data_IF_516737457260
#
_entry.id   IF_516737457260
#
_cell.length_a   1.000
_cell.length_b   1.000
_cell.length_c   1.000
_cell.angle_alpha   90.00
_cell.angle_beta   90.00
_cell.angle_gamma   90.00
#
_symmetry.space_group_name_H-M   'P 1'
#
loop_
_entity.id
_entity.type
_entity.pdbx_description
1 polymer ?
#
# COMPACT_ATOMS: atom_id res chain seq x y z
N UNK A 1 18.80 20.79 -18.78
CA UNK A 1 18.22 20.92 -17.52
C UNK A 1 17.36 22.55 -17.13
N UNK A 2 15.67 22.17 -16.94
CA UNK A 2 15.47 23.17 -16.65
C UNK A 2 14.97 23.32 -15.02
N UNK A 3 15.33 24.28 -14.43
CA UNK A 3 15.14 24.32 -13.00
C UNK A 3 13.80 24.93 -12.39
N UNK A 4 12.67 24.40 -11.52
CA UNK A 4 11.63 24.62 -11.27
C UNK A 4 11.74 25.08 -9.99
N UNK A 5 11.24 26.34 -9.97
CA UNK A 5 11.77 26.87 -8.36
C UNK A 5 10.04 27.55 -7.51
N UNK A 6 9.66 26.74 -5.85
CA UNK A 6 8.90 27.10 -5.42
C UNK A 6 8.92 28.20 -4.15
N UNK A 7 7.72 29.08 -4.32
CA UNK A 7 8.46 30.50 -3.85
C UNK A 7 7.73 30.28 -1.95
N UNK A 8 6.90 29.28 -1.86
CA UNK A 8 6.77 29.29 -0.54
C UNK A 8 7.31 27.69 -0.40
N UNK A 9 6.91 26.69 -0.54
CA UNK A 9 7.14 25.13 -0.24
C UNK A 9 6.72 24.34 -1.22
N UNK A 10 7.61 22.78 -1.40
CA UNK A 10 7.70 21.84 -2.14
C UNK A 10 6.87 21.18 -1.57
N UNK A 11 5.84 19.96 -1.96
CA UNK A 11 5.24 18.74 -1.59
C UNK A 11 5.35 17.82 -2.18
N UNK A 12 5.87 16.99 -1.16
CA UNK A 12 6.70 15.55 -2.27
C UNK A 12 5.66 14.15 -2.15
N UNK A 13 5.23 14.05 -3.17
CA UNK A 13 4.09 12.84 -3.22
C UNK A 13 4.11 11.37 -4.33
N UNK A 14 5.48 11.42 -3.97
CA UNK A 14 5.71 9.99 -4.89
C UNK A 14 5.47 9.03 -4.73
N UNK A 15 4.87 8.45 -3.53
CA UNK A 15 4.39 7.42 -2.70
C UNK A 15 5.42 7.05 -1.57
N UNK A 16 5.06 5.71 -1.06
CA UNK A 16 5.90 5.76 -0.37
C UNK A 16 7.42 4.19 -0.85
N UNK A 17 8.06 4.42 -2.06
CA UNK A 17 8.73 3.64 -2.76
C UNK A 17 9.93 4.97 -3.26
N UNK A 18 9.04 6.10 -3.91
CA UNK A 18 9.75 7.25 -4.17
C UNK A 18 9.83 8.42 -3.92
N UNK A 19 9.10 8.89 -2.87
CA UNK A 19 9.54 9.74 -1.89
C UNK A 19 10.80 9.49 -1.00
N UNK A 20 10.99 8.75 -0.44
CA UNK A 20 12.06 7.93 0.46
C UNK A 20 13.23 8.06 -0.61
N UNK A 21 13.36 7.43 -1.24
CA UNK A 21 14.39 7.84 -2.57
C UNK A 21 14.75 8.86 -3.10
N UNK A 22 13.70 9.94 -3.30
CA UNK A 22 13.89 11.00 -3.77
C UNK A 22 14.33 12.17 -2.65
N UNK A 23 14.32 11.81 -1.18
CA UNK A 23 15.14 12.60 -0.32
C UNK A 23 16.11 11.68 -0.14
N UNK A 24 16.89 10.98 -0.37
CA UNK A 24 18.27 10.33 -0.21
C UNK A 24 19.16 10.71 -1.44
N UNK A 25 18.18 11.04 -2.41
CA UNK A 25 19.30 11.41 -3.60
C UNK A 25 19.55 12.84 -3.64
N UNK A 26 18.95 13.15 -2.69
CA UNK A 26 18.74 15.23 -2.66
C UNK A 26 19.64 15.06 -0.97
N UNK A 27 20.14 14.20 -0.25
CA UNK A 27 21.50 13.76 0.56
C UNK A 27 20.45 14.09 2.42
N UNK A 28 19.33 13.85 2.09
CA UNK A 28 18.42 13.51 3.43
C UNK A 28 17.90 12.01 3.86
N UNK A 29 18.94 11.70 4.45
CA UNK A 29 19.03 10.11 5.11
C UNK A 29 19.73 9.72 5.67
N UNK A 30 20.41 8.37 5.95
CA UNK A 30 21.19 7.50 6.53
C UNK A 30 22.63 7.89 6.11
N UNK A 31 23.58 8.23 7.35
CA UNK A 31 25.50 8.38 6.38
C UNK A 31 25.58 7.68 5.70
N UNK A 32 25.30 6.40 6.13
CA UNK A 32 26.29 5.64 5.64
C UNK A 32 25.96 4.39 3.98
N UNK A 33 23.95 5.02 3.96
CA UNK A 33 23.58 4.77 2.58
C UNK A 33 23.71 5.53 1.52
N UNK A 34 23.96 7.20 1.88
CA UNK A 34 24.03 8.64 1.45
C UNK A 34 25.75 8.07 0.42
N UNK A 35 26.35 7.79 2.02
CA UNK A 35 27.65 7.80 1.24
C UNK A 35 28.49 6.54 0.27
N UNK A 36 27.59 5.28 0.56
CA UNK A 36 27.80 4.29 -0.76
C UNK A 36 27.18 4.68 -1.85
N UNK A 37 26.25 5.52 -1.90
CA UNK A 37 25.55 6.23 -2.99
C UNK A 37 26.09 7.72 -3.87
N UNK A 38 27.47 7.86 -3.16
CA UNK A 38 28.05 9.19 -3.56
C UNK A 38 27.39 10.12 -3.50
N UNK A 39 26.55 10.14 -2.71
CA UNK A 39 25.71 11.43 -2.21
C UNK A 39 26.14 12.57 -0.79
N UNK A 40 26.01 13.80 -1.10
CA UNK A 40 26.63 14.28 0.15
C UNK A 40 25.79 14.50 1.18
N UNK A 41 25.17 14.47 2.57
CA UNK A 41 24.26 14.23 3.37
C UNK A 41 24.10 15.47 4.09
N UNK A 42 23.41 15.89 3.64
CA UNK A 42 22.36 17.33 3.83
C UNK A 42 21.55 17.55 5.27
N UNK A 43 21.48 16.49 5.80
CA UNK A 43 20.06 16.37 6.89
C UNK A 43 20.18 14.60 7.44
N UNK A 44 20.56 14.35 8.61
CA UNK A 44 20.34 13.33 9.03
C UNK A 44 19.24 12.66 9.82
N UNK A 45 18.30 12.22 8.84
CA UNK A 45 17.13 11.10 9.02
C UNK A 45 17.35 9.74 8.68
N UNK A 46 18.03 9.29 9.83
CA UNK A 46 18.55 7.74 9.41
C UNK A 46 17.46 6.44 8.83
N UNK A 47 15.65 6.90 9.29
CA UNK A 47 14.65 6.49 9.46
C UNK A 47 14.45 6.38 7.74
N UNK A 48 14.87 7.28 6.83
CA UNK A 48 14.51 7.58 5.83
C UNK A 48 14.38 6.21 4.43
N UNK A 49 13.11 6.01 4.42
CA UNK A 49 13.37 4.29 3.47
C UNK A 49 12.94 2.97 4.28
N UNK A 50 13.15 3.38 5.65
CA UNK A 50 13.10 2.51 6.50
C UNK A 50 11.31 1.52 6.89
N UNK A 51 11.52 0.88 7.58
CA UNK A 51 9.86 0.53 8.48
C UNK A 51 9.06 0.33 7.14
N UNK A 52 8.99 -0.23 5.60
CA UNK A 52 8.51 -0.12 4.55
C UNK A 52 7.31 -1.38 5.23
N UNK A 53 6.12 -1.24 5.53
CA UNK A 53 5.23 -1.96 5.40
C UNK A 53 4.40 -1.93 4.42
N UNK A 54 3.62 -3.64 3.78
CA UNK A 54 2.81 -3.92 3.16
C UNK A 54 1.96 -5.46 3.56
N UNK A 55 0.82 -5.25 2.60
CA UNK A 55 0.15 -6.39 2.80
C UNK A 55 0.48 -7.77 2.25
N UNK A 56 0.81 -8.49 2.71
CA UNK A 56 0.82 -9.92 2.43
C UNK A 56 -0.52 -10.51 1.81
N UNK A 57 -0.71 -10.49 0.91
CA UNK A 57 -1.85 -11.05 0.33
C UNK A 57 -1.93 -12.85 -0.48
N UNK A 58 -2.25 -13.14 0.55
CA UNK A 58 -2.89 -14.73 0.87
C UNK A 58 -4.07 -15.06 -0.53
N UNK A 59 -3.71 -15.71 -1.63
CA UNK A 59 -4.63 -16.42 -1.90
C UNK A 59 -4.89 -17.65 -1.91
N UNK A 60 -6.52 -18.15 -1.89
CA UNK A 60 -6.96 -19.89 -1.75
C UNK A 60 -8.36 -20.14 -3.05
N UNK A 61 -8.30 -20.70 -3.32
CA UNK A 61 -8.35 -21.07 -4.59
C UNK A 61 -9.39 -22.52 -4.66
N UNK A 62 -10.46 -22.59 -5.23
CA UNK A 62 -11.45 -23.56 -5.40
C UNK A 62 -12.19 -23.81 -6.90
N UNK A 63 -12.53 -25.22 -7.37
CA UNK A 63 -13.48 -25.88 -7.82
C UNK A 63 -15.18 -25.08 -8.01
N UNK A 64 -15.60 -24.31 -8.39
CA UNK A 64 -16.97 -24.06 -7.85
C UNK A 64 -17.62 -25.38 -8.67
N UNK A 65 -18.80 -25.63 -7.55
CA UNK A 65 -20.24 -26.86 -8.08
C UNK A 65 -20.60 -26.54 -9.52
N UNK A 66 -21.10 -27.33 -9.92
CA UNK A 66 -20.90 -27.24 -11.44
C UNK A 66 -22.51 -26.12 -11.86
N UNK A 67 -23.12 -25.77 -10.60
CA UNK A 67 -24.09 -25.31 -10.68
C UNK A 67 -23.96 -23.64 -10.22
N UNK A 68 -23.01 -23.32 -10.38
CA UNK A 68 -22.39 -21.84 -9.10
C UNK A 68 -21.57 -21.55 -10.19
N UNK A 69 -22.19 -20.08 -10.95
CA UNK A 69 -21.36 -18.99 -11.39
C UNK A 69 -21.00 -18.17 -10.63
N UNK A 70 -19.37 -18.07 -10.76
CA UNK A 70 -18.32 -16.48 -10.57
C UNK A 70 -18.92 -15.61 -11.02
N UNK A 71 -18.21 -14.69 -10.55
CA UNK A 71 -18.21 -13.03 -11.97
C UNK A 71 -17.22 -13.25 -12.92
N UNK A 72 -16.39 -14.62 -13.10
CA UNK A 72 -15.39 -15.03 -13.82
C UNK A 72 -15.91 -15.23 -15.32
N UNK A 73 -17.77 -15.51 -14.79
CA UNK A 73 -18.44 -15.79 -16.48
C UNK A 73 -17.99 -14.25 -17.50
N UNK A 74 -17.79 -12.97 -16.49
CA UNK A 74 -17.49 -11.96 -17.49
C UNK A 74 -16.87 -11.71 -18.10
N UNK A 75 -15.47 -12.37 -17.65
CA UNK A 75 -14.55 -12.28 -18.87
C UNK A 75 -14.37 -13.44 -19.68
N UNK A 76 -14.97 -14.67 -19.88
CA UNK A 76 -15.49 -15.72 -20.26
C UNK A 76 -16.43 -15.92 -21.64
N UNK A 77 -17.49 -14.71 -21.32
CA UNK A 77 -18.51 -15.09 -21.84
C UNK A 77 -18.88 -13.39 -22.36
N UNK A 78 -18.74 -13.24 -23.53
CA UNK A 78 -18.42 -11.52 -23.86
C UNK A 78 -19.90 -10.93 -24.13
N UNK A 79 -21.02 -12.04 -24.77
CA UNK A 79 -22.16 -11.36 -24.43
C UNK A 79 -23.21 -11.02 -23.17
N UNK A 80 -22.43 -11.90 -22.25
CA UNK A 80 -23.30 -11.65 -20.86
C UNK A 80 -22.43 -10.42 -20.38
N UNK A 81 -21.09 -10.38 -20.52
CA UNK A 81 -20.63 -9.40 -20.22
C UNK A 81 -20.98 -7.95 -20.61
N UNK A 82 -21.27 -7.81 -21.74
CA UNK A 82 -22.21 -6.71 -22.49
C UNK A 82 -23.19 -6.72 -21.85
N UNK A 83 -24.33 -7.17 -21.63
CA UNK A 83 -25.38 -7.14 -20.79
C UNK A 83 -25.21 -6.96 -19.38
N UNK A 84 -24.24 -7.29 -18.97
CA UNK A 84 -23.95 -6.39 -17.12
C UNK A 84 -23.39 -5.42 -17.40
N UNK A 85 -22.64 -5.14 -17.96
CA UNK A 85 -22.30 -3.52 -18.24
C UNK A 85 -23.00 -2.51 -19.23
N UNK A 86 -23.79 -3.10 -19.40
CA UNK A 86 -25.32 -2.14 -19.86
C UNK A 86 -26.33 -1.76 -18.71
N UNK A 87 -26.41 -3.31 -18.06
CA UNK A 87 -27.46 -2.96 -16.68
C UNK A 87 -26.81 -1.84 -15.97
N UNK A 88 -25.36 -2.42 -15.37
CA UNK A 88 -24.46 -1.34 -15.01
C UNK A 88 -24.34 0.31 -15.25
N UNK A 89 -24.33 0.60 -16.50
CA UNK A 89 -24.45 1.85 -16.77
C UNK A 89 -25.39 2.36 -16.67
N UNK A 90 -27.20 1.59 -16.53
CA UNK A 90 -28.49 2.07 -16.38
C UNK A 90 -28.83 2.04 -14.73
N UNK A 91 -27.83 2.05 -14.01
CA UNK A 91 -27.72 2.05 -12.71
C UNK A 91 -28.48 0.86 -12.21
N UNK A 92 -28.93 -0.21 -13.51
CA UNK A 92 -29.11 -1.65 -12.38
C UNK A 92 -28.53 -2.35 -11.74
N UNK A 93 -28.93 -3.47 -10.77
CA UNK A 93 -27.83 -4.39 -10.30
C UNK A 93 -27.02 -5.02 -11.43
N UNK A 94 -25.69 -4.75 -10.94
CA UNK A 94 -25.10 -5.57 -12.67
C UNK A 94 -23.92 -6.47 -11.68
N UNK A 95 -23.69 -7.72 -12.50
CA UNK A 95 -21.97 -8.08 -11.93
C UNK A 95 -20.86 -7.38 -11.82
N UNK A 96 -20.82 -6.17 -12.45
CA UNK A 96 -20.03 -5.11 -12.21
C UNK A 96 -19.52 -4.39 -11.40
N UNK A 97 -20.72 -4.02 -10.22
CA UNK A 97 -21.05 -3.76 -9.33
C UNK A 97 -20.46 -4.85 -7.74
N UNK A 98 -19.75 -5.64 -8.00
CA UNK A 98 -18.58 -6.49 -7.38
C UNK A 98 -17.01 -6.02 -7.93
N UNK A 99 -16.03 -4.65 -7.15
CA UNK A 99 -15.08 -4.07 -7.93
C UNK A 99 -13.99 -5.57 -7.88
N UNK A 100 -13.85 -5.53 -9.01
CA UNK A 100 -12.75 -6.50 -9.51
C UNK A 100 -11.83 -6.45 -8.71
N UNK A 101 -11.54 -7.68 -8.49
CA UNK A 101 -9.66 -8.21 -7.67
C UNK A 101 -9.65 -10.03 -7.99
N UNK A 102 -9.34 -10.11 -9.36
CA UNK A 102 -8.55 -11.46 -9.96
C UNK A 102 -9.21 -12.58 -9.80
N UNK A 103 -9.25 -13.01 -10.85
CA UNK A 103 -9.66 -14.27 -11.28
C UNK A 103 -9.76 -16.13 -10.56
N UNK A 104 -10.40 -16.30 -10.46
CA UNK A 104 -10.94 -17.64 -9.69
C UNK A 104 -11.40 -17.83 -8.20
N UNK A 105 -12.39 -17.19 -7.40
CA UNK A 105 -12.83 -18.16 -6.23
C UNK A 105 -13.92 -17.25 -5.25
N UNK A 106 -15.05 -17.25 -4.74
CA UNK A 106 -15.70 -16.51 -4.25
C UNK A 106 -14.87 -15.90 -2.53
N UNK A 107 -15.06 -14.95 -2.88
CA UNK A 107 -14.10 -13.52 -1.30
C UNK A 107 -15.15 -13.72 -0.02
N UNK A 108 -14.21 -14.40 0.78
CA UNK A 108 -13.87 -13.70 1.85
C UNK A 108 -12.88 -13.26 2.44
N UNK A 109 -12.61 -11.97 2.52
CA UNK A 109 -11.75 -11.54 3.05
C UNK A 109 -11.72 -10.94 4.68
N UNK A 110 -10.59 -11.72 4.82
CA UNK A 110 -9.88 -11.77 6.76
C UNK A 110 -8.70 -11.22 6.71
N UNK A 111 -8.40 -9.93 7.07
CA UNK A 111 -7.03 -9.34 6.81
C UNK A 111 -6.85 -9.97 8.12
N UNK A 112 -6.10 -10.28 8.29
CA UNK A 112 -5.12 -10.98 9.32
C UNK A 112 -3.82 -10.05 9.73
N UNK A 113 -4.19 -8.97 10.95
CA UNK A 113 -2.98 -8.17 11.10
C UNK A 113 -2.81 -8.73 12.60
N UNK A 114 -1.66 -9.76 12.70
CA UNK A 114 -1.03 -10.52 13.40
C UNK A 114 0.37 -10.85 13.28
N UNK A 115 1.19 -11.16 13.39
CA UNK A 115 2.42 -11.88 13.24
C UNK A 115 2.11 -12.84 14.35
N UNK A 116 1.79 -14.08 13.74
CA UNK A 116 2.36 -15.49 14.38
C UNK A 116 2.33 -16.23 13.16
N UNK A 117 3.38 -16.76 12.92
CA UNK A 117 3.88 -17.99 12.21
C UNK A 117 4.09 -19.64 13.11
N UNK A 118 2.89 -19.84 13.64
CA UNK A 118 3.21 -21.09 14.59
C UNK A 118 3.32 -22.67 13.80
N UNK A 119 4.02 -22.48 13.84
CA UNK A 119 4.37 -23.82 13.03
C UNK A 119 4.28 -24.90 13.36
N UNK A 120 3.26 -25.49 12.99
CA UNK A 120 2.91 -27.09 13.33
C UNK A 120 2.96 -27.50 11.59
N UNK A 121 4.03 -29.07 11.41
CA UNK A 121 4.36 -29.48 9.64
C UNK A 121 2.73 -29.40 9.44
N UNK A 122 2.58 -29.04 7.90
CA UNK A 122 2.18 -30.24 7.21
C UNK A 122 1.90 -31.72 7.64
N UNK A 123 0.93 -32.40 7.09
CA UNK A 123 0.80 -33.57 7.25
C UNK A 123 1.64 -33.96 6.37
N UNK A 124 2.55 -35.44 6.32
CA UNK A 124 3.05 -35.77 5.51
C UNK A 124 2.49 -37.09 4.21
N UNK A 125 3.20 -36.83 3.32
CA UNK A 125 2.27 -37.62 1.95
C UNK A 125 2.28 -39.36 2.74
N UNK A 126 0.80 -39.13 2.44
CA UNK A 126 0.41 -40.74 2.66
C UNK A 126 -0.22 -41.05 4.35
N UNK A 127 -0.31 -39.66 5.07
CA UNK A 127 -0.51 -39.79 6.11
C UNK A 127 -2.32 -39.87 5.95
N UNK A 128 -3.32 -40.50 6.70
CA UNK A 128 -4.38 -40.17 6.89
C UNK A 128 -4.59 -39.10 7.28
N UNK A 129 -4.09 -38.11 7.29
CA UNK A 129 -4.16 -36.00 7.50
C UNK A 129 -3.64 -35.47 6.22
N UNK A 130 -3.30 -36.24 5.44
CA UNK A 130 -2.63 -35.91 4.25
C UNK A 130 -3.89 -35.08 3.38
N UNK A 131 -3.90 -33.72 3.17
CA UNK A 131 -4.68 -33.17 1.87
C UNK A 131 -6.61 -33.11 2.86
N UNK A 132 -6.49 -33.57 4.14
CA UNK A 132 -7.46 -33.24 5.17
C UNK A 132 -7.47 -32.10 6.24
N UNK A 133 -8.71 -31.42 6.09
CA UNK A 133 -8.32 -30.32 7.38
C UNK A 133 -7.34 -29.71 7.39
N UNK A 134 -5.87 -29.62 6.30
CA UNK A 134 -5.18 -28.54 6.30
C UNK A 134 -5.27 -27.85 5.41
N UNK A 135 -5.03 -26.73 5.28
CA UNK A 135 -4.60 -26.05 3.60
C UNK A 135 -3.09 -25.68 3.83
N UNK A 136 -2.74 -25.67 2.41
CA UNK A 136 -1.03 -25.31 1.82
C UNK A 136 -1.13 -23.84 1.35
N UNK A 137 -0.11 -23.31 1.88
CA UNK A 137 0.09 -21.80 1.37
C UNK A 137 1.09 -22.38 -0.01
N UNK A 138 0.16 -22.35 -1.14
CA UNK A 138 1.04 -22.75 -2.03
C UNK A 138 1.23 -21.64 -3.24
N UNK A 139 1.10 -20.17 -2.89
CA UNK A 139 1.86 -18.82 -2.88
C UNK A 139 1.24 -17.45 -1.98
N UNK A 140 2.15 -16.29 -1.67
CA UNK A 140 1.79 -15.23 -1.43
C UNK A 140 1.72 -14.35 -2.40
N UNK A 141 1.12 -14.16 -3.33
CA UNK A 141 0.49 -12.72 -3.98
C UNK A 141 0.87 -11.19 -3.42
N UNK A 142 1.95 -10.45 -3.89
CA UNK A 142 1.64 -9.53 -3.22
C UNK A 142 0.09 -8.47 -3.27
N UNK A 143 -0.43 -8.08 -2.37
CA UNK A 143 -1.44 -6.54 -2.55
C UNK A 143 -0.43 -5.40 -2.33
N UNK A 144 0.35 -4.81 -3.43
CA UNK A 144 0.95 -3.86 -3.32
C UNK A 144 0.26 -2.62 -2.38
N UNK A 145 0.04 -2.29 -1.51
CA UNK A 145 -0.30 -1.54 -0.57
C UNK A 145 1.20 -0.75 0.45
N UNK A 146 2.08 -0.66 -0.06
CA UNK A 146 3.26 0.05 0.29
C UNK A 146 3.03 0.88 1.09
N UNK A 147 3.96 1.24 2.61
CA UNK A 147 3.94 2.90 3.32
C UNK A 147 4.65 2.51 4.49
N UNK A 148 4.96 3.81 5.53
CA UNK A 148 5.90 3.80 6.27
C UNK A 148 7.09 3.50 6.00
N UNK A 149 7.40 4.48 4.87
CA UNK A 149 9.01 4.64 5.05
C UNK A 149 9.78 6.08 5.42
N UNK A 150 8.60 7.27 5.25
CA UNK A 150 8.76 8.27 5.77
C UNK A 150 7.97 8.59 7.20
N UNK A 151 7.72 7.98 8.02
CA UNK A 151 7.07 7.92 9.44
C UNK A 151 6.74 9.36 9.79
N UNK A 152 5.33 9.85 9.72
CA UNK A 152 4.91 11.00 11.04
C UNK A 152 5.43 9.95 12.37
N UNK A 153 6.08 10.41 13.14
CA UNK A 153 6.51 9.96 14.38
C UNK A 153 7.43 11.25 15.22
N UNK A 154 7.29 11.37 16.37
CA UNK A 154 8.47 12.12 17.23
C UNK A 154 10.05 11.94 16.80
N UNK A 155 10.55 12.97 16.61
CA UNK A 155 12.10 12.99 15.84
C UNK A 155 12.88 11.85 16.65
N UNK A 156 12.90 11.91 18.56
CA UNK A 156 13.31 11.29 18.59
C UNK A 156 13.28 9.52 18.79
N UNK A 157 11.89 9.25 18.00
CA UNK A 157 11.33 8.06 17.85
C UNK A 157 11.61 7.61 16.57
N UNK A 158 12.54 8.58 15.58
CA UNK A 158 13.08 7.61 14.44
C UNK A 158 11.63 8.24 13.14
N UNK A 159 10.79 9.37 13.62
CA UNK A 159 10.01 10.38 12.66
C UNK A 159 10.82 10.88 11.55
N UNK A 160 10.36 10.93 10.64
CA UNK A 160 10.84 11.79 9.55
C UNK A 160 10.24 12.62 9.21
N UNK A 161 8.98 12.55 9.38
CA UNK A 161 8.16 14.05 9.32
C UNK A 161 7.38 14.25 10.60
N UNK A 162 7.32 15.44 10.91
CA UNK A 162 6.24 16.07 12.05
C UNK A 162 4.94 16.15 12.06
N UNK A 163 3.87 16.03 13.38
CA UNK A 163 2.06 16.11 12.98
C UNK A 163 1.72 17.06 11.77
N UNK A 164 2.40 18.42 11.58
CA UNK A 164 2.57 19.18 10.16
C UNK A 164 3.00 18.27 8.82
N UNK A 165 3.40 17.38 8.45
CA UNK A 165 3.95 16.70 7.68
C UNK A 165 5.24 17.13 6.79
N UNK A 166 6.06 18.09 7.66
CA UNK A 166 7.11 18.70 7.78
C UNK A 166 8.60 17.68 7.76
N UNK A 167 9.38 17.78 7.02
CA UNK A 167 10.32 17.24 6.98
C UNK A 167 11.26 17.44 8.07
N UNK A 168 11.48 16.49 9.09
CA UNK A 168 12.64 17.38 10.09
C UNK A 168 13.56 17.86 9.82
N UNK A 169 14.24 19.04 9.99
CA UNK A 169 15.36 19.57 9.72
C UNK A 169 15.28 20.57 8.48
N UNK A 170 14.17 20.20 7.76
CA UNK A 170 13.78 21.28 6.63
C UNK A 170 12.50 22.35 6.93
N UNK A 171 12.23 23.74 6.46
CA UNK A 171 11.23 24.68 6.57
C UNK A 171 10.51 24.26 5.39
N UNK A 172 10.88 24.03 4.48
CA UNK A 172 9.72 24.23 3.29
C UNK A 172 9.27 22.72 2.24
N UNK A 173 9.63 21.99 3.19
CA UNK A 173 9.82 20.45 2.54
C UNK A 173 8.08 19.91 3.12
N UNK A 174 7.30 19.11 2.40
CA UNK A 174 6.26 18.35 3.44
C UNK A 174 6.15 17.16 2.34
N UNK A 175 5.83 15.84 2.61
CA UNK A 175 5.80 14.82 2.65
C UNK A 175 4.06 14.31 2.74
N UNK A 176 3.16 14.40 1.32
CA UNK A 176 2.22 14.05 1.56
C UNK A 176 1.41 12.84 0.27
N UNK A 177 2.12 11.79 1.12
CA UNK A 177 1.65 10.59 0.63
C UNK A 177 1.22 9.40 1.61
N UNK A 178 1.68 8.32 1.36
CA UNK A 178 1.30 6.74 1.69
C UNK A 178 2.92 6.68 2.70
N UNK A 179 3.66 7.38 2.50
CA UNK A 179 5.13 7.00 3.18
C UNK A 179 4.77 7.31 4.87
N UNK A 180 3.97 8.67 4.76
CA UNK A 180 4.23 8.87 5.94
C UNK A 180 3.31 8.33 7.26
N UNK A 181 2.58 7.06 6.49
CA UNK A 181 1.40 6.02 7.83
C UNK A 181 2.34 5.35 8.51
N UNK A 182 2.34 5.58 9.90
CA UNK A 182 3.60 4.99 10.55
C UNK A 182 2.85 3.59 10.91
N UNK A 183 1.13 3.32 10.91
CA UNK A 183 1.50 1.75 10.99
C UNK A 183 0.56 1.53 10.13
N UNK A 184 0.41 0.29 9.34
CA UNK A 184 -0.45 0.21 7.97
C UNK A 184 -1.87 0.02 8.15
N UNK A 185 -2.82 0.66 7.42
CA UNK A 185 -4.23 0.48 8.25
C UNK A 185 -4.53 -1.21 7.74
N UNK A 186 -5.36 -1.84 8.40
CA UNK A 186 -5.96 -2.88 8.14
C UNK A 186 -7.17 -2.72 6.94
N UNK A 187 -6.94 -2.41 5.85
CA UNK A 187 -7.46 -2.47 4.60
C UNK A 187 -6.84 -1.72 3.47
N UNK A 188 -8.11 -0.89 2.68
CA UNK A 188 -7.22 -0.20 1.31
C UNK A 188 -6.96 1.01 1.88
N UNK A 189 -5.50 1.19 1.32
CA UNK A 189 -5.18 2.94 2.02
C UNK A 189 -5.45 3.77 0.80
N UNK A 190 -6.25 3.60 0.24
CA UNK A 190 -6.48 4.39 -1.10
C UNK A 190 -7.65 5.90 -0.03
N UNK A 191 -8.39 5.57 0.73
CA UNK A 191 -9.31 6.10 1.75
C UNK A 191 -8.26 7.20 2.47
N UNK A 192 -7.45 6.34 3.33
CA UNK A 192 -6.68 7.37 4.39
C UNK A 192 -5.76 8.14 3.73
N UNK A 193 -4.69 7.81 2.33
CA UNK A 193 -4.33 8.81 1.37
C UNK A 193 -5.15 9.86 1.25
N UNK A 194 -6.34 9.62 0.36
CA UNK A 194 -7.22 10.59 0.29
C UNK A 194 -6.75 11.63 1.39
N UNK A 195 -7.27 11.14 2.55
CA UNK A 195 -7.61 11.92 3.71
C UNK A 195 -6.38 12.79 4.42
N UNK A 196 -5.11 12.20 4.01
CA UNK A 196 -3.86 12.67 4.79
C UNK A 196 -4.01 13.71 3.46
N UNK A 197 -4.35 13.48 2.24
CA UNK A 197 -3.94 14.96 0.96
C UNK A 197 -4.63 15.77 1.58
N UNK A 198 -5.90 15.83 2.21
CA UNK A 198 -6.92 17.17 2.27
C UNK A 198 -6.61 17.50 3.53
N UNK A 199 -6.08 16.77 4.51
CA UNK A 199 -5.71 17.44 5.81
C UNK A 199 -4.72 18.09 5.34
N UNK A 200 -3.67 18.05 4.57
CA UNK A 200 -2.15 18.83 4.33
C UNK A 200 -2.36 19.60 3.40
N UNK A 201 -3.58 19.89 2.69
CA UNK A 201 -4.44 20.96 2.27
C UNK A 201 -4.92 22.27 3.19
N UNK A 202 -5.69 21.31 4.30
CA UNK A 202 -5.67 22.79 4.95
C UNK A 202 -5.32 23.26 5.74
N UNK A 203 -3.73 22.54 6.29
CA UNK A 203 -2.72 23.07 6.78
C UNK A 203 -2.36 24.17 5.99
N UNK A 204 -1.69 23.53 4.97
CA UNK A 204 -0.28 24.43 3.58
C UNK A 204 -1.58 26.16 3.59
N UNK A 205 -2.90 25.64 3.16
CA UNK A 205 -3.72 26.55 3.31
C UNK A 205 -3.91 27.63 4.26
N UNK A 206 -3.93 27.28 5.62
CA UNK A 206 -4.01 28.10 6.88
C UNK A 206 -2.71 28.83 6.74
N UNK A 207 -1.70 27.83 6.67
CA UNK A 207 -0.55 28.80 7.00
C UNK A 207 0.50 29.60 5.86
N UNK A 208 -0.88 29.71 4.74
CA UNK A 208 -0.12 30.57 3.71
C UNK A 208 -1.04 31.37 3.11
N UNK A 209 -2.75 31.12 3.91
CA UNK A 209 -3.48 32.35 3.42
C UNK A 209 -3.04 33.51 4.06
#
# INVERSE_FOLDING_TARGET
>A
MAVITANKEVILSAGSVQSPQLLELSGIGNASILAAAGVEQMVYLPSVGENLQDHVRITTAYQLHPNYTSPNILRFNTTYAAQQLQAWTLGETSWYDEISVGTRVPQFEVLFDDGYLGMKRYPAVGSSLYGKLFFSFIASIQHAAPTSTAEILPKEDGGVVDPELKVYGLSNLRIVDASVISLNPSGHIQTPVCGIAERAAQMITAQWS
#
